data_IF_658854410588
#
_entry.id   IF_658854410588
#
_cell.length_a   1.000
_cell.length_b   1.000
_cell.length_c   1.000
_cell.angle_alpha   90.00
_cell.angle_beta   90.00
_cell.angle_gamma   90.00
#
_symmetry.space_group_name_H-M   'P 1'
#
loop_
_entity.id
_entity.type
_entity.pdbx_description
1 polymer ?
#
# COMPACT_ATOMS: atom_id res chain seq x y z
N UNK A 1 -42.00 8.82 -7.74
CA UNK A 1 -42.16 8.33 -8.58
C UNK A 1 -40.63 8.22 -9.87
N UNK A 2 -40.73 6.65 -9.62
CA UNK A 2 -39.16 6.72 -10.53
C UNK A 2 -39.39 6.75 -12.29
N UNK A 3 -38.86 7.37 -12.63
CA UNK A 3 -38.70 7.54 -14.19
C UNK A 3 -37.98 6.14 -14.67
N UNK A 4 -38.95 4.98 -15.23
CA UNK A 4 -38.31 3.94 -15.73
C UNK A 4 -37.30 4.52 -16.92
N UNK A 5 -36.19 3.92 -16.76
CA UNK A 5 -35.02 4.08 -17.92
C UNK A 5 -35.17 3.53 -19.07
N UNK A 6 -35.93 4.19 -20.70
CA UNK A 6 -36.21 3.25 -21.84
C UNK A 6 -34.35 3.43 -22.42
N UNK A 7 -33.97 2.40 -22.66
CA UNK A 7 -33.04 2.29 -23.41
C UNK A 7 -33.00 2.62 -25.10
N UNK A 8 -33.12 3.80 -25.33
CA UNK A 8 -32.73 4.74 -26.74
C UNK A 8 -31.31 4.10 -27.46
N UNK A 9 -31.73 3.67 -28.84
CA UNK A 9 -30.95 4.06 -29.61
C UNK A 9 -30.07 5.44 -30.52
N UNK A 10 -30.86 6.67 -29.95
CA UNK A 10 -30.12 8.11 -30.46
C UNK A 10 -29.36 8.14 -29.51
N UNK A 11 -27.78 8.63 -29.90
CA UNK A 11 -26.74 8.75 -28.70
C UNK A 11 -27.26 9.90 -27.89
N UNK A 12 -27.43 11.51 -28.58
CA UNK A 12 -27.50 12.26 -27.86
C UNK A 12 -28.75 11.97 -26.85
N UNK A 13 -29.68 11.83 -26.95
CA UNK A 13 -30.45 11.23 -25.54
C UNK A 13 -29.81 10.26 -24.86
N UNK A 14 -29.30 8.88 -25.17
CA UNK A 14 -28.15 7.97 -24.34
C UNK A 14 -27.58 9.06 -23.15
N UNK A 15 -26.71 10.07 -24.25
CA UNK A 15 -25.78 10.97 -23.73
C UNK A 15 -26.50 11.64 -22.12
N UNK A 16 -27.63 12.40 -22.95
CA UNK A 16 -28.47 13.27 -21.50
C UNK A 16 -29.11 12.32 -20.50
N UNK A 17 -29.70 11.44 -20.70
CA UNK A 17 -30.16 9.92 -19.53
C UNK A 17 -28.51 10.28 -18.73
N UNK A 18 -27.45 9.69 -19.23
CA UNK A 18 -26.48 9.66 -18.37
C UNK A 18 -25.90 10.83 -17.65
N UNK A 19 -25.82 11.84 -18.41
CA UNK A 19 -26.09 13.31 -17.32
C UNK A 19 -26.67 13.34 -16.14
N UNK A 20 -27.72 13.07 -16.31
CA UNK A 20 -28.26 13.83 -15.32
C UNK A 20 -28.24 12.15 -14.23
N UNK A 21 -27.81 11.17 -14.33
CA UNK A 21 -27.87 10.10 -13.38
C UNK A 21 -27.58 10.63 -12.55
N UNK A 22 -28.24 10.42 -11.11
CA UNK A 22 -28.23 10.79 -9.83
C UNK A 22 -28.46 9.91 -8.86
N UNK A 23 -27.73 9.15 -7.74
CA UNK A 23 -28.58 8.18 -6.95
C UNK A 23 -28.91 8.86 -5.72
N UNK A 24 -29.94 8.59 -4.91
CA UNK A 24 -30.21 8.96 -4.07
C UNK A 24 -30.42 7.70 -3.21
N UNK A 25 -30.18 7.46 -1.89
CA UNK A 25 -29.99 6.30 -0.83
C UNK A 25 -31.27 6.33 0.02
N UNK A 26 -32.43 5.93 0.35
CA UNK A 26 -33.41 5.77 1.07
C UNK A 26 -33.10 4.84 2.22
N UNK A 27 -33.55 4.90 3.58
CA UNK A 27 -33.66 3.43 4.48
C UNK A 27 -35.00 3.10 4.78
N UNK A 28 -35.77 2.34 4.99
CA UNK A 28 -36.96 2.27 5.39
C UNK A 28 -37.11 2.30 7.14
N UNK A 29 -38.11 2.89 7.46
CA UNK A 29 -38.56 3.31 8.80
C UNK A 29 -38.36 2.40 9.58
N UNK A 30 -38.90 0.96 9.21
CA UNK A 30 -38.38 -0.36 9.77
C UNK A 30 -37.10 -1.25 9.55
N UNK A 31 -36.28 -0.27 9.33
CA UNK A 31 -34.84 -0.94 8.92
C UNK A 31 -34.33 -0.89 10.11
N UNK A 32 -33.27 -2.11 10.19
CA UNK A 32 -32.45 -2.49 11.15
C UNK A 32 -31.75 -1.30 11.78
N UNK A 33 -30.81 -1.63 13.05
CA UNK A 33 -29.95 -0.90 13.62
C UNK A 33 -28.78 -0.47 12.43
N UNK A 34 -28.19 -1.35 12.51
CA UNK A 34 -27.43 -1.56 11.26
C UNK A 34 -27.32 -1.41 10.12
N UNK A 35 -28.78 -1.45 9.30
CA UNK A 35 -28.61 -0.43 8.03
C UNK A 35 -28.82 1.09 8.37
N UNK A 36 -29.32 1.27 9.55
CA UNK A 36 -29.55 2.62 10.01
C UNK A 36 -27.70 3.04 10.15
N UNK A 37 -26.65 2.61 11.01
CA UNK A 37 -25.38 2.76 11.42
C UNK A 37 -25.03 2.55 9.99
N UNK A 38 -25.04 1.87 8.84
CA UNK A 38 -24.01 2.13 7.68
C UNK A 38 -24.91 3.57 7.03
N UNK A 39 -26.00 3.85 6.71
CA UNK A 39 -26.93 5.04 5.99
C UNK A 39 -26.39 6.03 6.57
N UNK A 40 -25.84 6.28 8.00
CA UNK A 40 -25.37 7.52 8.82
C UNK A 40 -24.11 7.40 8.33
N UNK A 41 -23.27 6.36 7.96
CA UNK A 41 -21.97 6.71 7.37
C UNK A 41 -21.80 7.53 5.89
N UNK A 42 -22.71 7.06 5.44
CA UNK A 42 -22.90 7.64 4.09
C UNK A 42 -23.40 9.20 3.93
N UNK A 43 -24.71 9.71 5.09
CA UNK A 43 -25.20 10.66 5.11
C UNK A 43 -23.89 12.07 6.28
N UNK A 44 -23.24 11.51 7.20
CA UNK A 44 -22.57 11.89 7.99
C UNK A 44 -21.26 12.10 6.82
N UNK A 45 -20.53 10.84 5.92
CA UNK A 45 -19.77 11.58 5.06
C UNK A 45 -20.07 12.19 4.10
N UNK A 46 -21.04 12.42 3.61
CA UNK A 46 -21.31 13.46 2.71
C UNK A 46 -21.34 15.00 3.51
N UNK A 47 -21.88 15.18 4.53
CA UNK A 47 -21.81 16.56 5.18
C UNK A 47 -20.52 16.71 5.54
N UNK A 48 -19.84 16.00 5.62
CA UNK A 48 -18.06 16.39 6.48
C UNK A 48 -17.31 16.36 4.88
N UNK A 49 -17.80 15.87 3.75
CA UNK A 49 -16.54 15.57 3.17
C UNK A 49 -15.83 14.75 3.38
N UNK A 50 -16.14 13.67 3.63
CA UNK A 50 -15.50 12.63 4.59
C UNK A 50 -15.34 11.18 3.67
N UNK A 51 -14.68 11.20 2.34
CA UNK A 51 -14.68 10.08 1.46
C UNK A 51 -14.49 8.28 1.96
N UNK A 52 -13.65 8.62 3.23
CA UNK A 52 -13.13 7.08 4.28
C UNK A 52 -14.70 7.08 4.37
N UNK A 53 -15.87 7.94 5.12
CA UNK A 53 -16.96 7.19 5.54
C UNK A 53 -17.67 6.39 4.36
N UNK A 54 -17.78 7.32 3.65
CA UNK A 54 -18.87 7.11 2.16
C UNK A 54 -18.16 5.65 1.79
N UNK A 55 -17.04 5.21 1.87
CA UNK A 55 -16.06 4.04 1.23
C UNK A 55 -16.53 2.84 2.12
N UNK A 56 -16.71 2.97 3.54
CA UNK A 56 -17.23 1.87 4.35
C UNK A 56 -18.45 1.03 3.75
N UNK A 57 -19.61 2.80 3.83
CA UNK A 57 -20.79 2.59 3.30
C UNK A 57 -20.57 1.45 1.85
N UNK A 58 -20.06 1.69 1.01
CA UNK A 58 -20.08 1.35 -0.51
C UNK A 58 -19.62 -0.17 -0.47
N UNK A 59 -18.28 -0.52 0.29
CA UNK A 59 -17.98 -1.62 0.76
C UNK A 59 -18.80 -2.43 1.31
N UNK A 60 -19.76 -2.03 2.74
CA UNK A 60 -21.02 -2.73 3.04
C UNK A 60 -22.07 -3.02 2.23
N UNK A 61 -22.21 -2.36 1.05
CA UNK A 61 -23.52 -2.77 -0.08
C UNK A 61 -23.27 -3.27 -0.42
N UNK A 62 -21.56 -3.49 -0.80
CA UNK A 62 -20.93 -4.60 -2.02
C UNK A 62 -21.18 -5.85 -1.16
N UNK A 63 -20.80 -5.95 -0.43
CA UNK A 63 -20.53 -7.40 0.69
C UNK A 63 -21.98 -7.79 0.99
N UNK A 64 -23.16 -6.90 0.64
CA UNK A 64 -24.78 -7.35 0.89
C UNK A 64 -24.92 -7.87 -0.57
N UNK A 65 -26.07 -7.28 -0.70
CA UNK A 65 -26.76 -7.65 -2.06
C UNK A 65 -26.10 -6.89 -3.57
N UNK A 66 -25.22 -6.04 -3.18
CA UNK A 66 -24.43 -5.19 -4.28
C UNK A 66 -25.55 -4.13 -4.63
N UNK A 67 -25.08 -3.19 -5.75
CA UNK A 67 -26.01 -1.62 -6.29
C UNK A 67 -27.05 -2.70 -7.79
N UNK A 68 -27.52 -4.37 -7.68
CA UNK A 68 -28.37 -4.54 -8.63
C UNK A 68 -29.75 -4.44 -8.26
N UNK A 69 -30.12 -3.39 -9.50
CA UNK A 69 -31.43 -3.45 -10.02
C UNK A 69 -31.79 -3.59 -11.46
N UNK A 70 -32.99 -3.63 -11.52
CA UNK A 70 -33.36 -3.93 -13.16
C UNK A 70 -32.92 -2.64 -13.82
N UNK A 71 -32.79 -1.44 -13.30
CA UNK A 71 -32.17 -0.05 -14.04
C UNK A 71 -30.67 -0.30 -14.22
N UNK A 72 -29.88 -1.13 -13.55
CA UNK A 72 -28.50 -1.09 -13.59
C UNK A 72 -28.33 -2.00 -14.66
N UNK A 73 -28.98 -3.23 -15.25
CA UNK A 73 -28.57 -3.63 -16.57
C UNK A 73 -28.94 -2.98 -18.24
N UNK A 74 -30.03 -1.68 -17.79
CA UNK A 74 -30.52 -0.76 -18.59
C UNK A 74 -29.34 -0.15 -19.07
N UNK A 75 -28.65 0.74 -17.84
CA UNK A 75 -27.70 1.51 -17.73
C UNK A 75 -25.99 1.03 -18.25
N UNK A 76 -25.93 -0.28 -18.09
CA UNK A 76 -25.26 -0.66 -18.70
C UNK A 76 -24.66 -0.85 -20.02
N UNK A 77 -25.94 -1.47 -20.74
CA UNK A 77 -26.32 -1.13 -22.28
C UNK A 77 -25.94 0.37 -22.39
N UNK A 78 -26.95 1.05 -22.03
CA UNK A 78 -26.21 2.37 -22.13
C UNK A 78 -25.01 3.21 -22.17
N UNK A 79 -24.36 2.72 -21.54
CA UNK A 79 -22.73 3.24 -21.23
C UNK A 79 -22.04 2.11 -22.18
N UNK A 80 -22.34 1.44 -22.55
CA UNK A 80 -21.63 0.10 -24.09
C UNK A 80 -22.07 1.03 -25.44
N UNK A 81 -23.29 1.54 -25.52
CA UNK A 81 -23.39 2.40 -26.43
C UNK A 81 -22.85 3.71 -27.22
N UNK A 82 -22.62 4.32 -25.66
CA UNK A 82 -22.35 5.79 -25.49
C UNK A 82 -20.92 5.71 -25.43
N UNK A 83 -20.21 4.86 -24.69
CA UNK A 83 -18.69 4.50 -24.92
C UNK A 83 -18.01 4.06 -26.25
N UNK A 84 -18.49 3.26 -27.02
CA UNK A 84 -18.88 2.88 -28.71
C UNK A 84 -18.59 4.21 -29.70
N UNK A 85 -20.09 4.69 -29.38
CA UNK A 85 -19.93 6.06 -30.09
C UNK A 85 -19.15 7.16 -29.94
N UNK A 86 -19.51 7.81 -28.95
CA UNK A 86 -18.74 8.60 -28.18
C UNK A 86 -17.78 8.47 -27.00
N UNK A 87 -16.91 8.23 -26.68
CA UNK A 87 -16.08 8.04 -25.33
C UNK A 87 -15.70 9.37 -24.45
N UNK A 88 -15.32 10.37 -25.22
CA UNK A 88 -15.06 11.72 -24.76
C UNK A 88 -16.04 12.62 -24.33
N UNK A 89 -16.93 12.36 -25.04
CA UNK A 89 -18.38 12.79 -23.83
C UNK A 89 -18.91 12.26 -22.82
N UNK A 90 -18.50 11.04 -22.88
CA UNK A 90 -18.73 9.89 -21.26
C UNK A 90 -17.79 10.13 -20.70
N UNK A 91 -16.61 10.73 -20.62
CA UNK A 91 -15.52 11.24 -20.28
C UNK A 91 -15.56 12.47 -19.51
N UNK A 92 -16.45 13.48 -20.36
CA UNK A 92 -17.18 14.90 -19.81
C UNK A 92 -17.67 14.51 -18.74
N UNK A 93 -18.81 13.74 -18.92
CA UNK A 93 -20.39 13.06 -18.06
C UNK A 93 -19.42 13.36 -16.50
N UNK A 94 -18.22 12.03 -16.51
CA UNK A 94 -18.03 11.70 -15.08
C UNK A 94 -17.57 12.62 -14.69
N UNK A 95 -15.98 13.08 -15.23
CA UNK A 95 -15.11 14.26 -15.07
C UNK A 95 -16.18 15.04 -14.08
N UNK A 96 -17.96 15.59 -14.75
CA UNK A 96 -17.95 16.75 -14.22
C UNK A 96 -19.31 16.25 -12.62
N UNK A 97 -18.77 15.22 -12.35
CA UNK A 97 -19.81 14.09 -11.45
C UNK A 97 -19.11 14.16 -10.07
N UNK A 98 -19.26 15.17 -8.90
CA UNK A 98 -19.07 15.90 -7.62
C UNK A 98 -19.16 14.68 -6.63
N UNK A 99 -20.84 14.36 -6.85
CA UNK A 99 -21.00 13.31 -5.66
C UNK A 99 -20.49 11.99 -6.12
N UNK A 100 -19.75 11.65 -4.55
CA UNK A 100 -18.82 9.99 -4.76
C UNK A 100 -19.99 8.84 -5.08
N UNK A 101 -20.99 8.65 -4.07
CA UNK A 101 -21.77 7.87 -4.80
C UNK A 101 -21.86 7.28 -6.01
N UNK A 102 -22.52 8.92 -6.89
CA UNK A 102 -23.35 8.54 -8.48
C UNK A 102 -21.86 8.32 -8.94
N UNK A 103 -20.60 8.91 -8.50
CA UNK A 103 -19.14 8.16 -9.56
C UNK A 103 -19.54 6.65 -9.27
N UNK A 104 -19.38 6.11 -7.80
CA UNK A 104 -19.22 4.84 -7.32
C UNK A 104 -20.55 3.99 -8.64
N UNK A 105 -21.93 4.72 -8.60
CA UNK A 105 -22.71 3.74 -9.04
C UNK A 105 -23.02 3.84 -10.61
N UNK A 106 -22.17 4.95 -11.15
CA UNK A 106 -21.71 4.86 -12.74
C UNK A 106 -20.70 4.58 -12.78
N UNK A 107 -19.61 4.13 -12.16
CA UNK A 107 -18.54 3.43 -12.69
C UNK A 107 -18.73 1.74 -12.27
N UNK A 108 -19.87 1.49 -11.63
CA UNK A 108 -20.58 0.27 -11.36
C UNK A 108 -21.20 -0.48 -12.94
N UNK A 109 -22.13 0.80 -13.26
CA UNK A 109 -22.20 0.52 -15.07
C UNK A 109 -21.23 0.35 -15.91
N UNK A 110 -20.23 0.54 -15.60
CA UNK A 110 -18.99 0.05 -17.15
C UNK A 110 -18.72 -0.92 -17.08
N UNK A 111 -18.76 -2.16 -18.05
CA UNK A 111 -17.98 -3.43 -18.10
C UNK A 111 -16.35 -2.88 -18.44
N UNK A 112 -15.65 -4.10 -17.80
CA UNK A 112 -14.16 -4.18 -17.55
C UNK A 112 -13.46 -3.28 -18.96
N UNK A 113 -13.92 -4.07 -20.06
CA UNK A 113 -12.94 -3.73 -21.07
C UNK A 113 -13.29 -1.88 -21.55
N UNK A 114 -14.84 -1.95 -21.46
CA UNK A 114 -14.72 0.24 -21.36
C UNK A 114 -14.25 0.67 -20.10
N UNK A 115 -13.87 0.28 -18.73
CA UNK A 115 -13.20 0.94 -17.79
C UNK A 115 -11.77 1.01 -18.42
N UNK A 116 -11.08 0.24 -18.78
CA UNK A 116 -9.92 0.34 -19.10
C UNK A 116 -9.65 1.05 -20.04
N UNK A 117 -10.20 1.21 -21.17
CA UNK A 117 -10.52 2.36 -21.83
C UNK A 117 -10.45 4.06 -21.87
N UNK A 118 -11.30 4.20 -20.53
CA UNK A 118 -11.78 5.59 -19.82
C UNK A 118 -10.54 5.86 -18.86
N UNK A 119 -9.68 4.84 -18.34
CA UNK A 119 -9.17 5.09 -17.21
C UNK A 119 -7.71 5.36 -17.98
N UNK A 120 -7.40 4.76 -19.62
CA UNK A 120 -6.18 5.12 -20.44
C UNK A 120 -6.56 6.18 -21.05
N UNK A 121 -7.58 6.97 -21.14
CA UNK A 121 -7.39 8.30 -21.53
C UNK A 121 -7.14 9.48 -20.97
N UNK A 122 -6.50 10.48 -21.45
CA UNK A 122 -5.41 11.73 -21.37
C UNK A 122 -6.82 12.58 -20.34
N UNK A 123 -7.74 12.65 -20.99
CA UNK A 123 -9.26 13.97 -20.45
C UNK A 123 -9.78 13.55 -19.07
N UNK A 124 -9.11 11.74 -18.56
CA UNK A 124 -9.98 11.64 -17.38
C UNK A 124 -9.10 12.36 -16.12
N UNK A 125 -9.67 13.40 -15.51
CA UNK A 125 -9.24 14.53 -14.88
C UNK A 125 -10.03 14.12 -13.53
N UNK A 126 -10.83 13.84 -13.31
CA UNK A 126 -11.70 13.32 -12.13
C UNK A 126 -10.60 12.53 -10.97
N UNK A 127 -10.40 12.73 -10.13
CA UNK A 127 -9.33 11.68 -9.24
C UNK A 127 -10.36 10.27 -8.76
N UNK A 128 -11.65 10.86 -8.17
CA UNK A 128 -12.35 9.92 -7.70
C UNK A 128 -13.58 8.70 -8.52
N UNK A 129 -13.42 9.32 -9.77
CA UNK A 129 -13.65 8.14 -11.10
C UNK A 129 -12.51 7.70 -11.62
N UNK A 130 -10.98 8.06 -11.61
CA UNK A 130 -10.15 7.38 -11.87
C UNK A 130 -9.83 6.19 -10.60
N UNK A 131 -9.94 6.59 -9.41
CA UNK A 131 -9.86 5.55 -8.55
C UNK A 131 -10.86 4.54 -8.30
N UNK A 132 -11.82 5.14 -8.60
CA UNK A 132 -12.92 3.72 -8.87
C UNK A 132 -12.94 2.94 -9.48
N UNK A 133 -12.42 3.38 -10.87
CA UNK A 133 -12.25 2.98 -12.21
C UNK A 133 -11.33 1.75 -11.47
N UNK A 134 -10.00 1.91 -10.88
CA UNK A 134 -9.30 1.13 -10.67
C UNK A 134 -9.75 0.17 -9.59
N UNK A 135 -10.39 1.34 -8.54
CA UNK A 135 -10.48 -0.54 -7.37
C UNK A 135 -11.52 -1.56 -8.20
N UNK A 136 -12.50 -0.73 -9.31
CA UNK A 136 -13.62 -2.25 -9.71
C UNK A 136 -12.64 -2.82 -10.18
N UNK A 137 -11.33 -2.51 -11.40
CA UNK A 137 -11.09 -3.71 -12.26
C UNK A 137 -9.93 -3.98 -10.94
N UNK A 138 -9.42 -4.38 -10.15
CA UNK A 138 -8.54 -4.81 -9.39
C UNK A 138 -9.54 -5.80 -8.72
N UNK A 139 -10.75 -5.33 -8.51
CA UNK A 139 -11.77 -6.85 -7.82
C UNK A 139 -12.04 -8.26 -8.77
N UNK A 140 -11.48 -7.25 -10.11
CA UNK A 140 -12.27 -8.09 -11.57
C UNK A 140 -10.75 -8.69 -12.46
N UNK A 141 -9.62 -9.19 -11.19
CA UNK A 141 -8.45 -9.55 -12.10
C UNK A 141 -8.80 -11.20 -12.14
N UNK A 142 -10.36 -11.50 -13.11
CA UNK A 142 -9.83 -12.94 -13.64
C UNK A 142 -9.52 -12.80 -15.12
N UNK A 143 -8.18 -13.39 -15.04
CA UNK A 143 -7.64 -13.36 -16.46
C UNK A 143 -8.03 -14.07 -17.22
N UNK A 144 -8.26 -13.51 -18.43
CA UNK A 144 -8.34 -14.33 -20.05
C UNK A 144 -7.05 -13.94 -20.51
N UNK A 145 -6.40 -14.91 -20.44
CA UNK A 145 -4.95 -15.74 -21.30
C UNK A 145 -3.80 -14.34 -20.68
N UNK A 146 -2.26 -15.11 -21.32
CA UNK A 146 -1.07 -14.34 -20.39
C UNK A 146 -0.93 -13.12 -21.44
N UNK A 147 -1.18 -12.92 -22.50
CA UNK A 147 -1.00 -11.70 -23.53
C UNK A 147 -1.99 -10.58 -22.62
N UNK A 148 -2.99 -10.97 -22.82
CA UNK A 148 -4.21 -9.88 -22.63
C UNK A 148 -4.07 -9.27 -20.95
N UNK A 149 -3.43 -10.45 -20.22
CA UNK A 149 -3.28 -9.97 -18.66
C UNK A 149 -1.86 -9.22 -18.46
N UNK A 150 -1.03 -8.80 -19.22
CA UNK A 150 0.10 -8.31 -18.92
C UNK A 150 -0.76 -6.59 -19.64
N UNK A 151 -1.42 -5.97 -20.66
CA UNK A 151 -1.73 -5.33 -21.19
C UNK A 151 -2.54 -4.63 -20.01
N UNK A 152 -3.66 -5.73 -19.45
CA UNK A 152 -4.47 -5.27 -18.37
C UNK A 152 -3.32 -4.93 -17.00
N UNK A 153 -2.69 -5.02 -16.31
CA UNK A 153 -1.59 -4.63 -16.11
C UNK A 153 -1.15 -3.78 -16.31
N UNK A 154 -0.93 -3.71 -17.32
CA UNK A 154 0.01 -1.97 -17.46
C UNK A 154 -1.00 -0.98 -17.54
N UNK A 155 -2.55 -0.82 -18.27
CA UNK A 155 -3.51 -0.17 -18.31
C UNK A 155 -3.66 0.39 -17.11
N UNK A 156 -3.49 -0.39 -15.76
CA UNK A 156 -4.14 -0.16 -14.34
C UNK A 156 -2.88 0.84 -13.73
N UNK A 157 -1.67 0.21 -13.88
CA UNK A 157 -0.53 0.71 -13.80
C UNK A 157 -0.27 1.79 -14.54
N UNK A 158 -0.84 2.25 -15.19
CA UNK A 158 -0.51 3.78 -15.55
C UNK A 158 -1.80 4.53 -15.26
N UNK A 159 -3.61 3.64 -15.19
CA UNK A 159 -4.14 4.85 -14.10
C UNK A 159 -3.37 4.78 -12.85
N UNK A 160 -3.05 3.97 -11.84
CA UNK A 160 -2.02 4.28 -10.84
C UNK A 160 -1.20 5.77 -10.56
N UNK A 161 -0.96 5.56 -12.14
CA UNK A 161 0.60 6.73 -11.98
C UNK A 161 -0.46 8.08 -11.98
N UNK A 162 -1.50 8.16 -12.66
CA UNK A 162 -2.89 9.25 -13.11
C UNK A 162 -3.33 9.23 -11.85
N UNK A 163 -3.59 8.67 -11.01
CA UNK A 163 -4.55 8.82 -9.83
C UNK A 163 -3.15 9.56 -8.86
N UNK A 164 -1.64 8.73 -9.04
CA UNK A 164 -1.19 9.59 -8.36
C UNK A 164 -1.11 11.31 -8.10
N UNK A 165 -1.14 11.55 -10.42
CA UNK A 165 -0.70 12.81 -9.94
C UNK A 165 -2.03 13.76 -10.35
N UNK A 166 -3.42 13.15 -10.06
CA UNK A 166 -4.71 14.17 -9.76
C UNK A 166 -4.74 14.38 -8.87
N UNK A 167 -4.68 13.47 -7.32
CA UNK A 167 -4.64 13.18 -6.42
C UNK A 167 -3.98 12.68 -5.14
N UNK A 168 -2.87 13.08 -4.37
CA UNK A 168 -2.42 12.41 -3.29
C UNK A 168 -2.26 11.71 -2.22
N UNK A 169 -3.80 12.51 -1.83
CA UNK A 169 -4.45 12.18 -0.62
C UNK A 169 -5.33 10.93 -0.90
N UNK A 170 -5.78 11.01 -1.91
CA UNK A 170 -6.38 9.12 -2.53
C UNK A 170 -5.43 8.19 -2.74
N UNK A 171 -4.89 8.71 -3.61
CA UNK A 171 -3.09 7.84 -3.36
C UNK A 171 -2.70 6.96 -2.52
N UNK A 172 -2.46 8.10 -1.30
CA UNK A 172 -1.91 7.23 0.24
C UNK A 172 -3.21 6.36 0.38
N UNK A 173 -4.50 7.05 0.22
CA UNK A 173 -5.75 6.34 0.77
C UNK A 173 -5.95 4.81 0.08
N UNK A 174 -4.93 5.09 -1.61
CA UNK A 174 -5.41 3.48 -2.23
C UNK A 174 -4.49 2.87 -1.45
N UNK A 175 -3.56 3.24 -1.08
CA UNK A 175 -2.09 2.48 -0.59
C UNK A 175 -2.77 1.29 0.36
N UNK A 176 -3.33 2.22 0.94
CA UNK A 176 -3.21 1.53 2.51
C UNK A 176 -4.66 0.88 2.41
N UNK A 177 -5.77 0.95 1.56
CA UNK A 177 -6.84 0.17 1.50
C UNK A 177 -6.48 -1.52 0.65
N UNK A 178 -5.79 -1.33 -0.48
CA UNK A 178 -5.44 -1.95 -1.07
C UNK A 178 -4.20 -3.50 -0.58
N UNK A 179 -3.86 -2.91 0.26
CA UNK A 179 -2.33 -3.41 0.39
C UNK A 179 -1.96 -4.69 0.87
N UNK A 180 -3.65 -5.35 1.26
CA UNK A 180 -3.78 -6.55 2.15
C UNK A 180 -4.23 -7.53 0.57
N UNK A 181 -4.53 -6.96 -0.51
CA UNK A 181 -4.98 -7.51 -1.95
C UNK A 181 -3.89 -8.03 -2.61
N UNK A 182 -3.74 -9.29 -2.76
CA UNK A 182 -2.45 -10.20 -4.18
C UNK A 182 -2.58 -9.16 -4.99
N UNK A 183 -3.63 -8.94 -6.03
CA UNK A 183 -3.95 -8.32 -7.10
C UNK A 183 -3.22 -6.81 -6.90
N UNK A 184 -3.57 -5.77 -6.19
CA UNK A 184 -2.32 -4.66 -5.68
C UNK A 184 -1.30 -5.24 -6.14
N UNK A 185 -0.84 -5.84 -5.80
CA UNK A 185 0.94 -5.75 -5.81
C UNK A 185 1.72 -6.35 -7.19
N UNK A 186 0.39 -6.80 -7.92
CA UNK A 186 0.89 -7.25 -9.09
C UNK A 186 0.45 -6.06 -10.25
N UNK A 187 -0.23 -4.95 -10.01
CA UNK A 187 -0.05 -4.41 -10.72
C UNK A 187 1.06 -2.44 -10.20
N UNK A 188 0.75 -2.85 -8.74
CA UNK A 188 1.70 -1.38 -7.87
C UNK A 188 3.29 -1.75 -8.40
N UNK A 189 3.77 -2.89 -8.75
CA UNK A 189 5.20 -3.14 -9.18
C UNK A 189 5.42 -2.72 -10.44
N UNK A 190 4.04 -2.53 -11.27
CA UNK A 190 4.30 -2.08 -12.83
C UNK A 190 4.35 -0.73 -12.88
N UNK A 191 3.50 0.12 -11.34
CA UNK A 191 3.02 1.62 -11.45
C UNK A 191 4.68 2.36 -11.41
N UNK A 192 4.98 1.48 -9.93
CA UNK A 192 6.17 1.84 -9.26
C UNK A 192 7.43 2.19 -10.30
N UNK A 193 7.57 1.10 -11.28
CA UNK A 193 8.23 0.74 -12.44
C UNK A 193 8.50 2.61 -13.33
N UNK A 194 7.34 3.26 -13.22
CA UNK A 194 7.37 4.37 -13.91
C UNK A 194 6.52 5.72 -13.26
N UNK A 195 7.02 5.49 -12.24
CA UNK A 195 6.42 6.66 -11.00
C UNK A 195 7.64 7.45 -11.28
N UNK A 196 6.96 8.90 -11.08
CA UNK A 196 8.21 9.91 -10.11
C UNK A 196 8.65 9.48 -8.85
N UNK A 197 10.33 9.37 -8.44
CA UNK A 197 10.88 9.55 -7.10
C UNK A 197 10.01 10.01 -6.51
N UNK A 198 9.02 11.50 -5.94
CA UNK A 198 8.08 11.58 -5.32
C UNK A 198 6.79 10.79 -5.30
N UNK A 199 6.33 9.94 -6.32
CA UNK A 199 5.09 9.44 -6.37
C UNK A 199 6.12 7.73 -5.20
N UNK A 200 7.02 7.52 -6.08
CA UNK A 200 7.54 6.59 -4.75
C UNK A 200 7.95 6.68 -3.78
N UNK A 201 8.35 7.63 -3.12
CA UNK A 201 8.19 8.16 -1.63
C UNK A 201 6.85 8.30 -0.89
N UNK A 202 6.39 8.86 -1.63
CA UNK A 202 4.61 8.55 -1.22
C UNK A 202 4.08 7.20 -0.74
N UNK A 203 4.21 6.15 -1.88
CA UNK A 203 4.49 4.84 -1.86
C UNK A 203 5.20 4.45 -0.94
N UNK A 204 6.45 4.68 -0.23
CA UNK A 204 6.93 4.45 0.92
C UNK A 204 6.66 4.75 2.50
N UNK A 205 6.13 5.99 2.04
CA UNK A 205 5.23 6.53 3.33
C UNK A 205 4.26 6.03 3.66
N UNK A 206 3.28 5.36 3.06
CA UNK A 206 2.08 4.93 3.07
C UNK A 206 2.02 3.28 3.29
N UNK A 207 2.71 2.72 2.93
CA UNK A 207 2.79 1.03 3.29
C UNK A 207 2.76 0.72 4.90
N UNK A 208 2.29 -0.38 5.24
CA UNK A 208 2.27 -0.66 6.82
C UNK A 208 3.35 -1.37 7.18
N UNK A 209 4.76 -0.65 7.29
CA UNK A 209 5.77 -1.49 7.14
C UNK A 209 5.76 -1.20 8.93
N UNK A 210 4.68 -1.18 10.10
CA UNK A 210 4.92 -0.56 11.59
C UNK A 210 4.15 -1.52 11.90
N UNK A 211 3.59 -2.50 11.01
CA UNK A 211 2.59 -4.19 11.69
C UNK A 211 3.68 -5.21 11.54
N UNK A 212 3.72 -5.68 12.79
CA UNK A 212 3.96 -7.13 12.61
C UNK A 212 3.45 -8.40 12.47
N UNK A 213 1.90 -8.26 12.06
CA UNK A 213 1.10 -9.48 12.04
C UNK A 213 0.42 -9.95 10.47
N UNK A 214 1.56 -9.02 9.57
CA UNK A 214 1.34 -9.14 8.13
C UNK A 214 1.50 -10.00 7.47
N UNK A 215 0.54 -11.05 6.64
CA UNK A 215 0.58 -12.57 6.71
C UNK A 215 0.83 -12.00 5.16
N UNK A 216 1.70 -11.12 4.43
CA UNK A 216 0.98 -11.20 3.05
C UNK A 216 2.77 -11.05 2.29
N UNK A 217 3.67 -11.12 2.93
CA UNK A 217 5.04 -11.78 2.68
C UNK A 217 4.90 -12.21 0.80
N UNK A 218 4.50 -12.73 0.43
CA UNK A 218 4.76 -13.56 -0.68
C UNK A 218 4.45 -12.11 -1.99
N UNK A 219 2.95 -11.39 -1.51
CA UNK A 219 2.70 -10.37 -2.22
C UNK A 219 3.87 -8.82 -2.49
N UNK A 220 4.27 -9.07 -1.32
CA UNK A 220 5.24 -7.34 -1.48
C UNK A 220 6.63 -8.53 -2.65
N UNK A 221 6.92 -9.91 -2.43
CA UNK A 221 7.74 -10.19 -3.16
C UNK A 221 7.49 -10.25 -4.78
N UNK A 222 5.66 -10.29 -4.93
CA UNK A 222 5.43 -10.21 -6.11
C UNK A 222 5.54 -9.08 -6.61
N UNK A 223 5.22 -8.13 -5.70
CA UNK A 223 5.27 -6.30 -6.35
C UNK A 223 7.14 -6.35 -6.73
N UNK A 224 7.91 -6.72 -5.78
CA UNK A 224 8.95 -6.35 -6.85
C UNK A 224 9.33 -7.24 -7.89
N UNK A 225 9.29 -8.37 -7.64
CA UNK A 225 8.92 -8.73 -8.92
C UNK A 225 8.61 -8.31 -10.28
N UNK A 226 7.80 -7.35 -10.19
CA UNK A 226 6.76 -6.83 -11.17
C UNK A 226 7.52 -5.33 -10.98
N UNK A 227 8.24 -4.75 -10.41
CA UNK A 227 8.93 -4.03 -10.55
C UNK A 227 9.98 -4.41 -11.68
N UNK A 228 10.30 -3.38 -13.19
CA UNK A 228 11.38 -3.27 -14.61
C UNK A 228 12.87 -3.44 -13.82
N UNK A 229 13.54 -4.86 -14.28
CA UNK A 229 14.52 -5.13 -13.67
C UNK A 229 15.79 -3.74 -14.31
N UNK A 230 15.82 -2.36 -15.23
CA UNK A 230 16.24 -1.39 -15.07
C UNK A 230 15.60 -0.31 -14.53
N UNK A 231 14.65 -0.49 -13.59
CA UNK A 231 14.25 0.39 -12.86
C UNK A 231 14.17 0.13 -11.28
N UNK A 232 14.28 -1.06 -10.86
CA UNK A 232 14.69 -1.91 -9.70
C UNK A 232 15.43 -0.67 -8.80
N UNK A 233 16.46 -0.50 -9.06
CA UNK A 233 17.72 -0.24 -8.73
C UNK A 233 17.55 1.71 -8.24
N UNK A 234 16.63 2.63 -9.37
CA UNK A 234 15.91 3.85 -9.22
C UNK A 234 15.18 3.86 -8.41
N UNK A 235 14.10 2.55 -7.82
CA UNK A 235 13.06 2.41 -7.24
C UNK A 235 14.03 2.38 -5.79
N UNK A 236 14.48 1.46 -5.88
CA UNK A 236 15.15 1.20 -4.44
C UNK A 236 16.03 2.73 -3.69
N UNK A 237 16.90 3.34 -5.04
CA UNK A 237 17.54 4.25 -4.62
C UNK A 237 16.40 5.50 -3.94
N UNK A 238 15.15 5.98 -4.44
CA UNK A 238 14.20 6.86 -4.26
C UNK A 238 13.73 6.75 -2.73
N UNK A 239 13.37 5.43 -2.38
CA UNK A 239 12.89 5.18 -0.84
C UNK A 239 13.40 4.73 -0.34
N UNK A 240 15.06 4.54 -0.41
CA UNK A 240 15.99 3.99 0.78
C UNK A 240 15.65 5.00 1.66
N UNK A 241 15.94 5.87 1.94
CA UNK A 241 16.00 6.89 3.35
C UNK A 241 14.86 6.79 3.78
N UNK A 242 13.42 7.20 3.48
CA UNK A 242 12.19 6.90 3.85
C UNK A 242 11.95 5.40 4.80
N UNK A 243 12.19 4.18 3.98
CA UNK A 243 12.26 3.29 4.42
C UNK A 243 12.83 3.15 5.71
N UNK A 244 14.34 3.52 5.87
CA UNK A 244 15.33 3.31 6.72
C UNK A 244 14.93 4.52 8.62
N UNK A 245 14.49 5.55 8.13
CA UNK A 245 13.30 6.21 8.83
C UNK A 245 12.60 5.85 9.39
N UNK A 246 11.30 5.49 8.59
CA UNK A 246 10.16 4.97 8.90
C UNK A 246 10.82 3.51 9.60
N UNK A 247 11.60 2.56 9.70
CA UNK A 247 11.84 1.52 10.27
C UNK A 247 12.91 1.61 11.30
N UNK A 248 13.57 2.44 11.47
CA UNK A 248 14.13 2.84 13.23
C UNK A 248 12.97 3.34 13.92
N UNK A 249 12.33 4.41 13.43
CA UNK A 249 11.35 5.15 14.04
C UNK A 249 10.15 3.85 14.96
N UNK A 250 9.77 3.26 13.77
CA UNK A 250 8.59 1.37 14.74
C UNK A 250 9.57 1.36 15.42
N UNK A 251 10.94 0.67 15.27
CA UNK A 251 11.72 0.01 16.46
C UNK A 251 11.97 0.99 17.85
N UNK A 252 12.17 1.65 17.25
CA UNK A 252 12.00 3.44 18.56
C UNK A 252 10.66 3.17 19.30
N UNK A 253 9.95 3.07 18.67
CA UNK A 253 8.48 3.43 19.32
C UNK A 253 8.26 2.04 20.08
N UNK A 254 8.26 1.08 19.63
CA UNK A 254 8.28 -0.52 19.90
C UNK A 254 8.81 -0.57 21.89
N UNK A 255 10.69 0.06 21.64
CA UNK A 255 11.04 0.30 22.72
C UNK A 255 10.23 1.78 23.90
N UNK A 256 9.57 2.45 23.18
CA UNK A 256 9.01 3.33 24.13
C UNK A 256 7.85 2.88 24.99
N UNK A 257 6.93 2.23 24.27
CA UNK A 257 5.88 1.73 24.05
C UNK A 257 6.16 0.56 25.32
N UNK A 258 7.14 0.17 25.29
CA UNK A 258 7.48 -1.19 25.84
C UNK A 258 6.31 -2.18 25.29
N UNK A 259 6.43 -2.52 24.01
CA UNK A 259 5.27 -3.92 23.52
C UNK A 259 6.09 -4.97 23.50
N UNK A 260 5.01 -6.06 23.53
CA UNK A 260 6.25 -6.90 23.93
C UNK A 260 6.62 -7.97 22.84
N UNK A 261 8.37 -8.14 22.41
CA UNK A 261 8.51 -8.60 21.87
C UNK A 261 9.20 -10.11 21.99
N UNK A 262 9.00 -11.14 21.26
CA UNK A 262 9.71 -12.32 21.87
C UNK A 262 10.80 -13.06 20.87
N UNK A 263 10.99 -12.22 19.54
CA UNK A 263 11.73 -12.70 18.41
C UNK A 263 11.96 -11.69 17.90
N UNK A 264 13.29 -12.12 16.39
CA UNK A 264 13.42 -10.74 15.43
C UNK A 264 12.53 -10.27 14.68
N UNK A 265 12.37 -9.21 14.50
CA UNK A 265 10.75 -8.47 13.66
C UNK A 265 11.38 -8.81 12.61
N UNK A 266 10.15 -9.49 11.45
CA UNK A 266 10.48 -9.80 10.29
C UNK A 266 9.15 -9.71 9.77
N UNK A 267 8.54 -8.40 9.38
CA UNK A 267 7.69 -8.31 8.84
C UNK A 267 7.00 -8.82 7.48
N UNK A 268 6.26 -8.50 6.43
CA UNK A 268 5.62 -8.62 5.02
C UNK A 268 7.08 -8.14 4.09
N UNK A 269 7.59 -6.90 4.77
CA UNK A 269 8.22 -5.77 4.00
C UNK A 269 9.98 -6.22 4.45
N UNK A 270 10.20 -7.20 4.84
CA UNK A 270 11.46 -7.51 5.30
C UNK A 270 12.52 -7.27 3.90
N UNK A 271 12.13 -7.94 2.86
CA UNK A 271 12.94 -7.63 2.05
C UNK A 271 13.24 -6.15 1.26
N UNK A 272 11.81 -5.28 1.27
CA UNK A 272 11.68 -4.11 0.99
C UNK A 272 12.79 -3.04 1.81
N UNK A 273 13.02 -3.26 3.07
CA UNK A 273 13.78 -3.07 4.44
C UNK A 273 14.82 -3.18 4.24
N UNK A 274 15.88 -4.59 3.50
CA UNK A 274 17.06 -4.94 3.45
C UNK A 274 17.68 -4.64 2.24
N UNK A 275 16.85 -4.77 1.58
CA UNK A 275 17.05 -3.88 -0.34
C UNK A 275 17.59 -2.32 -0.14
N UNK A 276 16.81 -1.37 0.70
CA UNK A 276 16.71 -0.09 0.86
C UNK A 276 18.30 0.51 1.42
N UNK A 277 18.30 -1.19 2.96
CA UNK A 277 19.56 -0.94 3.65
C UNK A 277 20.97 -1.37 2.98
N UNK A 278 20.76 -2.23 2.03
CA UNK A 278 22.11 -2.21 1.37
C UNK A 278 22.65 -1.33 0.46
N UNK A 279 21.32 -0.36 -0.28
CA UNK A 279 21.38 0.15 -1.15
C UNK A 279 21.58 1.87 -0.50
N UNK A 280 21.99 2.00 0.74
CA UNK A 280 22.10 2.56 1.53
C UNK A 280 23.67 3.01 2.09
N UNK A 281 24.17 1.37 2.73
CA UNK A 281 25.21 0.98 2.55
C UNK A 281 26.20 0.90 2.11
N UNK A 282 25.52 1.29 0.47
CA UNK A 282 26.81 1.14 -0.39
C UNK A 282 28.33 2.21 -0.13
N UNK A 283 27.67 3.45 0.74
CA UNK A 283 28.09 4.17 1.88
C UNK A 283 28.77 3.50 3.27
N UNK A 284 29.89 2.95 3.15
CA UNK A 284 30.44 2.15 4.19
C UNK A 284 30.58 3.01 5.66
N UNK A 285 30.46 4.57 5.48
CA UNK A 285 30.68 5.49 6.75
C UNK A 285 29.29 5.35 7.27
N UNK A 286 28.53 5.47 6.66
CA UNK A 286 26.98 5.26 7.12
C UNK A 286 26.60 3.87 7.74
N UNK A 287 27.00 2.61 7.40
CA UNK A 287 26.96 1.18 7.90
C UNK A 287 27.74 1.58 9.27
N UNK A 288 29.39 2.43 9.31
CA UNK A 288 29.84 2.03 10.52
C UNK A 288 29.34 2.99 11.54
N UNK A 289 28.56 4.42 10.90
CA UNK A 289 28.25 5.10 12.26
C UNK A 289 27.07 4.56 12.55
N UNK A 290 26.01 3.70 11.82
CA UNK A 290 24.84 3.00 12.67
C UNK A 290 25.10 1.79 13.41
N UNK A 291 26.13 1.02 12.70
CA UNK A 291 26.14 -0.22 14.09
C UNK A 291 27.04 0.39 14.76
N UNK A 292 28.08 1.61 15.44
CA UNK A 292 28.48 1.96 16.31
C UNK A 292 27.53 3.02 17.35
N UNK A 293 26.76 3.09 16.88
CA UNK A 293 25.23 4.19 17.47
C UNK A 293 25.02 2.82 18.16
N UNK A 294 24.04 1.86 17.04
CA UNK A 294 23.07 0.40 17.81
C UNK A 294 23.85 -0.05 18.71
N UNK A 295 25.38 -0.52 19.00
CA UNK A 295 25.94 -1.19 20.32
C UNK A 295 25.94 -0.25 20.57
N UNK A 296 26.76 0.85 21.07
CA UNK A 296 26.11 1.66 21.88
C UNK A 296 25.71 2.11 22.66
N UNK A 297 23.70 2.18 22.03
CA UNK A 297 22.76 2.55 22.73
C UNK A 297 22.10 1.08 23.28
N UNK A 298 22.71 -0.33 22.48
CA UNK A 298 22.35 -1.46 23.13
C UNK A 298 22.96 -2.12 24.53
N UNK A 299 24.53 -1.42 24.39
CA UNK A 299 25.05 -1.57 25.55
C UNK A 299 24.33 -0.74 27.00
N UNK A 300 24.33 0.35 26.81
CA UNK A 300 23.48 0.91 27.36
C UNK A 300 21.82 0.43 28.24
N UNK A 301 21.30 -0.10 27.37
CA UNK A 301 20.62 -0.60 27.41
C UNK A 301 20.00 -1.52 28.35
N UNK A 302 21.16 -2.43 28.26
CA UNK A 302 21.99 -3.95 28.89
C UNK A 302 21.37 -3.50 30.44
N UNK A 303 22.38 -2.99 30.86
CA UNK A 303 22.36 -2.32 32.26
C UNK A 303 21.28 -1.64 32.76
N UNK A 304 20.54 -1.12 32.27
CA UNK A 304 19.24 -0.53 32.77
C UNK A 304 18.52 -1.01 33.51
N UNK A 305 17.84 -0.59 34.53
CA UNK A 305 17.03 -1.61 35.82
C UNK A 305 15.77 -1.79 34.95
N UNK A 306 14.83 -3.26 34.43
CA UNK A 306 13.78 -3.45 33.73
C UNK A 306 12.76 -4.40 34.96
N UNK A 307 11.67 -3.70 35.04
CA UNK A 307 10.45 -4.22 36.01
C UNK A 307 10.29 -5.20 35.65
N UNK A 308 9.98 -5.99 34.27
CA UNK A 308 10.04 -7.51 34.23
C UNK A 308 10.71 -8.01 32.96
N UNK A 309 11.08 -9.44 33.28
CA UNK A 309 12.03 -10.24 32.57
C UNK A 309 11.33 -9.87 30.57
N UNK A 310 10.22 -9.74 30.80
CA UNK A 310 9.51 -9.74 29.30
C UNK A 310 9.94 -8.36 28.78
N UNK A 311 10.18 -7.21 29.47
CA UNK A 311 10.87 -5.43 29.15
C UNK A 311 11.86 -5.53 28.94
N UNK A 312 13.02 -6.81 29.57
CA UNK A 312 14.33 -7.08 29.22
C UNK A 312 14.56 -7.63 27.95
N UNK A 313 13.70 -8.65 27.49
CA UNK A 313 13.25 -9.64 26.41
C UNK A 313 13.27 -8.68 25.20
N UNK A 314 11.90 -8.05 25.45
CA UNK A 314 11.12 -7.50 23.88
C UNK A 314 12.65 -6.28 24.02
N UNK A 315 13.25 -5.56 24.84
CA UNK A 315 14.32 -4.45 24.46
C UNK A 315 15.86 -5.28 23.74
N UNK A 316 15.92 -6.51 23.95
CA UNK A 316 16.79 -7.61 23.62
C UNK A 316 17.05 -7.66 21.94
N UNK A 317 15.62 -8.30 21.94
CA UNK A 317 14.79 -8.82 20.65
C UNK A 317 14.48 -7.68 19.64
N UNK A 318 14.12 -6.10 20.16
CA UNK A 318 14.00 -5.14 19.39
C UNK A 318 15.52 -4.72 18.61
N UNK A 319 16.47 -4.84 19.37
CA UNK A 319 18.26 -4.29 19.11
C UNK A 319 18.94 -5.50 18.23
N UNK A 320 18.91 -6.98 18.32
CA UNK A 320 19.26 -7.73 17.67
C UNK A 320 18.40 -7.86 16.45
N UNK A 321 17.00 -7.70 16.27
CA UNK A 321 16.07 -7.08 14.87
C UNK A 321 17.12 -5.92 14.14
N UNK A 322 17.84 -4.93 14.83
CA UNK A 322 18.37 -4.14 14.14
C UNK A 322 20.07 -4.64 13.64
N UNK A 323 20.40 -5.23 14.70
CA UNK A 323 21.78 -6.01 14.40
C UNK A 323 21.40 -7.11 13.15
N UNK A 324 20.20 -7.75 13.06
CA UNK A 324 20.18 -8.81 11.97
C UNK A 324 20.16 -8.31 10.79
N UNK A 325 19.80 -7.08 10.68
CA UNK A 325 19.26 -6.29 9.27
C UNK A 325 20.53 -5.81 8.53
N UNK A 326 21.28 -4.84 10.04
CA UNK A 326 22.90 -4.85 9.16
C UNK A 326 24.15 -5.84 9.04
N UNK A 327 23.47 -7.46 9.47
CA UNK A 327 24.21 -8.56 9.25
C UNK A 327 24.07 -8.65 7.68
N UNK A 328 22.64 -8.72 7.49
CA UNK A 328 22.28 -8.92 6.08
C UNK A 328 22.85 -7.92 4.91
N UNK A 329 22.47 -6.82 5.25
CA UNK A 329 23.19 -5.96 4.78
C UNK A 329 24.56 -5.74 4.35
N UNK A 330 25.43 -6.13 5.13
CA UNK A 330 27.16 -6.25 5.34
C UNK A 330 27.19 -7.65 4.52
N UNK A 331 26.79 -8.31 4.51
CA UNK A 331 27.24 -9.59 3.72
C UNK A 331 27.00 -9.51 2.28
N UNK A 332 26.19 -8.51 1.93
CA UNK A 332 25.35 -8.69 0.47
C UNK A 332 26.56 -7.42 -0.14
N UNK A 333 27.07 -6.65 0.54
CA UNK A 333 27.66 -5.77 0.30
C UNK A 333 29.59 -5.44 0.91
N UNK A 334 29.31 -6.97 0.63
CA UNK A 334 30.49 -7.40 1.28
C UNK A 334 31.39 -6.06 1.69
N UNK A 335 30.95 -5.70 3.83
CA UNK A 335 31.86 -4.93 4.13
C UNK A 335 32.46 -5.57 5.17
N UNK A 336 33.77 -5.22 4.90
CA UNK A 336 35.00 -5.83 5.90
C UNK A 336 34.93 -5.05 7.10
N UNK A 337 34.92 -5.32 8.73
CA UNK A 337 35.01 -4.59 10.21
C UNK A 337 36.66 -4.40 10.37
N UNK A 338 37.85 -5.27 9.34
CA UNK A 338 39.51 -5.20 9.81
C UNK A 338 39.89 -4.06 10.72
N UNK A 339 39.50 -2.84 9.60
CA UNK A 339 39.78 -1.69 10.28
C UNK A 339 38.81 -0.75 10.92
N UNK A 340 38.27 -1.68 11.74
CA UNK A 340 37.38 -0.87 12.42
C UNK A 340 37.25 -1.57 14.16
N UNK A 341 38.30 -2.15 14.86
CA UNK A 341 38.65 -2.89 15.75
C UNK A 341 37.75 -2.22 17.03
N UNK A 342 37.67 -1.14 17.29
CA UNK A 342 36.65 0.01 17.85
C UNK A 342 35.33 -0.77 18.10
N UNK A 343 34.73 -0.91 17.15
CA UNK A 343 32.90 -1.26 17.22
C UNK A 343 33.46 -2.77 17.27
N UNK A 344 34.31 -3.76 16.36
CA UNK A 344 34.34 -5.23 16.77
C UNK A 344 33.89 -5.25 18.21
N UNK A 345 35.25 -4.65 19.07
CA UNK A 345 35.42 -4.48 20.66
C UNK A 345 34.22 -4.63 21.24
N UNK A 346 33.83 -3.37 21.05
CA UNK A 346 32.47 -3.00 21.45
C UNK A 346 31.25 -3.84 21.67
N UNK A 347 31.08 -4.65 20.23
CA UNK A 347 30.36 -5.91 20.02
C UNK A 347 30.69 -7.22 20.82
N UNK A 348 32.00 -7.65 20.87
CA UNK A 348 32.16 -8.72 21.61
C UNK A 348 32.11 -8.62 23.13
N UNK A 349 32.45 -7.20 23.81
CA UNK A 349 32.23 -6.89 25.19
C UNK A 349 30.34 -7.19 25.51
N UNK A 350 29.75 -6.73 24.33
CA UNK A 350 28.04 -6.98 24.69
C UNK A 350 27.26 -7.64 24.49
N UNK A 351 28.27 -9.43 23.89
CA UNK A 351 27.77 -10.57 24.27
C UNK A 351 28.82 -11.64 24.98
N UNK A 352 30.05 -11.13 25.71
CA UNK A 352 30.69 -12.10 26.31
C UNK A 352 30.36 -11.39 28.00
N UNK A 353 29.98 -10.63 28.22
CA UNK A 353 29.86 -9.83 29.65
C UNK A 353 28.57 -9.66 29.94
N UNK A 354 27.19 -10.31 29.30
CA UNK A 354 26.43 -10.22 29.28
C UNK A 354 25.26 -11.86 29.67
N UNK A 355 24.60 -12.22 31.02
CA UNK A 355 24.10 -13.34 31.01
C UNK A 355 22.80 -12.96 29.69
N UNK A 356 23.28 -13.26 29.02
CA UNK A 356 22.29 -13.88 27.79
C UNK A 356 21.99 -14.76 27.79
N UNK A 357 22.17 -16.07 28.80
CA UNK A 357 21.74 -17.68 28.59
C UNK A 357 20.79 -17.81 27.72
N UNK A 358 19.35 -17.32 28.17
CA UNK A 358 18.09 -17.61 27.58
C UNK A 358 17.83 -16.85 26.88
N UNK A 359 18.22 -15.98 25.60
CA UNK A 359 18.33 -15.59 24.51
C UNK A 359 18.95 -16.63 23.17
N UNK A 360 18.29 -16.64 21.73
CA UNK A 360 18.65 -17.60 21.32
C UNK A 360 20.08 -16.48 20.68
N UNK A 361 20.44 -15.83 20.86
CA UNK A 361 21.81 -15.28 20.01
C UNK A 361 22.66 -14.35 21.03
N UNK A 362 23.24 -15.34 20.95
CA UNK A 362 24.33 -15.26 22.36
C UNK A 362 26.36 -15.23 21.97
N UNK A 363 26.26 -15.11 20.55
CA UNK A 363 27.44 -15.00 20.17
C UNK A 363 27.51 -13.80 19.15
N UNK A 364 28.37 -12.79 18.90
CA UNK A 364 28.52 -11.92 18.07
C UNK A 364 28.74 -12.11 16.25
N UNK A 365 28.78 -13.65 16.25
CA UNK A 365 28.85 -13.78 15.04
C UNK A 365 27.26 -14.56 14.52
N UNK A 366 26.09 -14.64 15.32
CA UNK A 366 25.21 -14.69 15.10
C UNK A 366 24.47 -13.84 14.39
N UNK A 367 25.44 -12.61 14.59
CA UNK A 367 24.63 -11.05 14.59
C UNK A 367 25.72 -9.58 13.62
N UNK A 368 27.00 -10.41 13.54
CA UNK A 368 27.91 -9.32 12.79
C UNK A 368 28.68 -10.27 12.07
N UNK A 369 29.09 -10.04 10.92
CA UNK A 369 30.56 -11.14 10.06
C UNK A 369 31.68 -10.49 10.69
N UNK A 370 32.57 -11.18 11.23
CA UNK A 370 34.00 -10.85 11.58
C UNK A 370 34.65 -10.54 10.96
N UNK A 371 35.87 -10.70 11.06
CA UNK A 371 37.33 -10.45 10.00
C UNK A 371 37.47 -11.33 9.43
N UNK A 372 37.25 -12.34 9.51
CA UNK A 372 37.04 -13.60 8.58
C UNK A 372 36.29 -14.86 7.97
N UNK A 373 36.45 -14.21 6.58
CA UNK A 373 35.41 -14.43 5.71
C UNK A 373 36.21 -13.99 4.13
#
# INVERSE_FOLDING_TARGET
MEEQIKVSDDINEVLQVLKKINIDISIPSNASRSDKGLHNLLTEGTEENNYKKIYRFVRSVEMGCGFYSSETAKLKKMYDIAISRNKDMVIEILNDKSKLIDIVYNCHCIQGEHKLLLLQSPYLTNAFVAFELIRQLLNDIKLQGADNYFKYKAAIGNGIIKLASLDTDLYQYFIKEFEHKEEFHHVMGVALSNMSAIDRKIFAKSITIDKQDNNYYNYVNTLLQNIGKDKYDSFIMDIKEVIYQRWNDYLSALLKSKEFVSSIIINSYGDIILNCLCKRYEDKELFFGDLDAIATEFSKAIYKWYEKETEFSSMYYIYATKLFFLKNAQEINNISLSDRKNILDKMQNLFDNNCMIHNKYTKVEDIIIGTDT
#
